data_IF_592851242869
#
_entry.id   IF_592851242869
#
_cell.length_a   1.000
_cell.length_b   1.000
_cell.length_c   1.000
_cell.angle_alpha   90.00
_cell.angle_beta   90.00
_cell.angle_gamma   90.00
#
_symmetry.space_group_name_H-M   'P 1'
#
loop_
_entity.id
_entity.type
_entity.pdbx_description
1 polymer ?
#
# COMPACT_ATOMS: atom_id res chain seq x y z
N UNK A 1 -2.07 14.89 -3.12
CA UNK A 1 -1.44 14.17 -1.94
C UNK A 1 -0.24 15.17 -1.21
N UNK A 2 0.65 15.94 -1.36
CA UNK A 2 1.69 16.50 -0.29
C UNK A 2 1.01 17.04 0.65
N UNK A 3 -0.02 17.90 0.11
CA UNK A 3 -0.50 19.13 1.24
C UNK A 3 -1.64 18.23 2.63
N UNK A 4 -2.41 17.18 2.25
CA UNK A 4 -2.67 15.99 2.82
C UNK A 4 -1.36 15.55 3.86
N UNK A 5 -0.59 14.85 3.47
CA UNK A 5 0.30 14.23 4.59
C UNK A 5 1.16 15.33 5.05
N UNK A 6 1.06 16.65 5.14
CA UNK A 6 1.39 17.70 5.40
C UNK A 6 1.07 18.03 6.66
N UNK A 7 -0.42 17.81 6.45
CA UNK A 7 -1.54 17.78 7.21
C UNK A 7 -2.12 16.94 8.19
N UNK A 8 -1.60 15.86 8.19
CA UNK A 8 -1.25 14.37 8.72
C UNK A 8 -2.69 13.97 8.43
N UNK A 9 -3.52 14.40 6.98
CA UNK A 9 -4.77 13.93 6.85
C UNK A 9 -4.03 12.42 5.95
N UNK A 10 -4.48 11.34 6.37
CA UNK A 10 -3.61 10.13 5.49
C UNK A 10 -5.12 9.12 4.41
N UNK A 11 -5.68 9.85 5.19
CA UNK A 11 -7.10 8.96 4.49
C UNK A 11 -7.71 9.60 3.14
N UNK A 12 -7.10 11.53 2.58
CA UNK A 12 -6.99 12.36 1.75
C UNK A 12 -5.72 11.79 0.91
N UNK A 13 -4.57 12.24 1.85
CA UNK A 13 -3.54 11.34 1.06
C UNK A 13 -3.91 9.77 0.28
N UNK A 14 -4.14 9.00 0.81
CA UNK A 14 -4.03 7.86 0.18
C UNK A 14 -4.98 7.81 -0.70
N UNK A 15 -6.55 8.34 -0.87
CA UNK A 15 -7.18 8.43 -1.64
C UNK A 15 -6.72 8.96 -3.02
N UNK A 16 -5.52 10.19 -2.55
CA UNK A 16 -4.91 10.86 -3.57
C UNK A 16 -3.55 9.80 -4.37
N UNK A 17 -3.21 9.12 -3.85
CA UNK A 17 -2.16 8.08 -4.21
C UNK A 17 -2.87 7.49 -5.15
N UNK A 18 -4.17 6.16 -4.58
CA UNK A 18 -4.56 5.64 -5.99
C UNK A 18 -5.33 6.28 -6.76
N UNK A 19 -4.98 7.40 -6.95
CA UNK A 19 -5.44 8.28 -8.56
C UNK A 19 -4.26 8.64 -9.26
N UNK A 20 -3.07 7.65 -9.28
CA UNK A 20 -2.37 7.48 -10.62
C UNK A 20 -3.06 7.61 -11.63
N UNK A 21 -2.66 8.14 -12.58
CA UNK A 21 -2.77 9.13 -13.45
C UNK A 21 -2.59 8.27 -14.50
N UNK A 22 -0.82 8.01 -14.55
CA UNK A 22 -0.20 7.81 -15.25
C UNK A 22 0.34 6.18 -15.26
N UNK A 23 1.18 5.71 -14.51
CA UNK A 23 1.52 4.46 -14.72
C UNK A 23 0.66 3.08 -14.34
N UNK A 24 0.07 3.18 -13.38
CA UNK A 24 -0.94 2.10 -12.76
C UNK A 24 -2.12 1.44 -13.55
N UNK A 25 -2.40 2.62 -14.38
CA UNK A 25 -3.52 2.61 -15.40
C UNK A 25 -2.72 1.11 -16.67
N UNK A 26 -1.62 1.67 -16.99
CA UNK A 26 -1.30 0.69 -18.16
C UNK A 26 -1.07 -0.24 -17.40
N UNK A 27 -0.62 -0.26 -16.32
CA UNK A 27 0.16 -1.48 -15.21
C UNK A 27 -0.53 -2.39 -14.90
N UNK A 28 -1.72 -1.84 -14.29
CA UNK A 28 -2.96 -2.76 -13.76
C UNK A 28 -3.79 -4.11 -14.78
N UNK A 29 -3.12 -4.37 -15.62
CA UNK A 29 -3.35 -5.14 -16.45
C UNK A 29 -2.44 -6.17 -16.20
N UNK A 30 -1.07 -6.04 -15.93
CA UNK A 30 0.02 -7.25 -15.82
C UNK A 30 -0.35 -7.47 -14.05
N UNK A 31 -0.73 -7.06 -13.28
CA UNK A 31 -0.96 -6.95 -11.37
C UNK A 31 -2.59 -6.95 -11.84
N UNK A 32 -2.79 -8.27 -12.19
CA UNK A 32 -4.38 -8.72 -11.54
C UNK A 32 -4.82 -8.58 -10.21
N UNK A 33 -4.03 -8.95 -9.26
CA UNK A 33 -4.36 -8.90 -7.71
C UNK A 33 -4.85 -7.40 -7.51
N UNK A 34 -4.06 -6.80 -8.16
CA UNK A 34 -4.27 -4.73 -7.63
C UNK A 34 -5.27 -4.54 -6.77
N UNK A 35 -6.38 -4.76 -8.29
CA UNK A 35 -7.45 -4.10 -7.84
C UNK A 35 -8.70 -4.74 -6.96
N UNK A 36 -8.58 -6.29 -6.86
CA UNK A 36 -9.52 -7.00 -5.74
C UNK A 36 -9.08 -6.49 -4.47
N UNK A 37 -7.40 -6.56 -4.46
CA UNK A 37 -6.94 -6.09 -2.87
C UNK A 37 -6.97 -4.96 -2.88
N UNK A 38 -7.25 -3.99 -3.36
CA UNK A 38 -7.47 -2.89 -2.83
C UNK A 38 -8.47 -2.88 -2.95
N UNK A 39 -9.63 -3.21 -3.83
CA UNK A 39 -10.87 -3.14 -2.61
C UNK A 39 -11.02 -3.39 -1.09
N UNK A 40 -10.61 -4.90 -1.20
CA UNK A 40 -10.63 -5.70 0.10
C UNK A 40 -10.03 -4.88 1.33
N UNK A 41 -8.41 -4.41 0.69
CA UNK A 41 -8.32 -3.65 2.08
C UNK A 41 -8.96 -2.76 2.56
N UNK A 42 -9.46 -1.51 1.44
CA UNK A 42 -10.41 -0.51 1.91
C UNK A 42 -11.47 -0.90 3.18
N UNK A 43 -11.91 -2.03 2.54
CA UNK A 43 -13.14 -2.71 3.62
C UNK A 43 -12.57 -2.83 4.88
N UNK A 44 -11.61 -3.19 4.81
CA UNK A 44 -10.75 -3.11 6.10
C UNK A 44 -10.26 -1.94 6.79
N UNK A 45 -10.13 -0.92 6.38
CA UNK A 45 -9.79 0.32 6.57
C UNK A 45 -8.31 0.93 6.22
N UNK A 46 -7.94 -0.17 5.06
CA UNK A 46 -6.52 0.71 4.38
C UNK A 46 -6.82 1.91 4.15
N UNK A 47 -6.07 3.21 3.36
CA UNK A 47 -5.61 4.64 3.43
C UNK A 47 -5.21 4.23 1.71
N UNK A 48 -4.54 3.17 1.34
CA UNK A 48 -4.49 2.98 0.15
C UNK A 48 -4.02 1.52 -0.45
N UNK A 49 -4.34 1.37 -1.34
CA UNK A 49 -3.00 0.07 -1.98
C UNK A 49 -2.94 0.70 -3.47
N UNK A 50 -1.19 0.52 -3.66
CA UNK A 50 -0.71 1.01 -4.58
C UNK A 50 0.39 -0.13 -5.45
N UNK A 51 1.09 0.53 -6.51
CA UNK A 51 2.14 -0.52 -6.85
C UNK A 51 3.54 -0.15 -6.04
N UNK A 52 4.31 -0.51 -5.76
CA UNK A 52 5.49 -0.53 -5.32
C UNK A 52 6.29 -0.36 -5.98
N UNK A 53 6.74 1.11 -7.04
CA UNK A 53 7.71 1.72 -8.14
C UNK A 53 6.62 1.04 -9.13
N UNK A 54 7.66 0.42 -9.80
CA UNK A 54 7.05 -0.70 -11.27
C UNK A 54 6.43 -1.87 -10.85
N UNK A 55 6.08 -2.53 -9.51
CA UNK A 55 5.71 -3.70 -9.06
C UNK A 55 6.58 -5.15 -9.38
N UNK A 56 6.17 -5.92 -9.40
CA UNK A 56 4.40 -6.65 -8.95
C UNK A 56 3.94 -6.37 -7.63
N UNK A 57 4.92 -6.09 -6.34
CA UNK A 57 4.48 -6.18 -5.39
C UNK A 57 3.81 -4.76 -4.93
N UNK A 58 2.63 -4.79 -4.37
CA UNK A 58 1.67 -4.13 -3.96
C UNK A 58 2.16 -3.75 -2.49
N UNK A 59 2.08 -2.14 -1.94
CA UNK A 59 2.29 -1.40 -1.17
C UNK A 59 0.60 -1.00 -0.59
N UNK A 60 0.22 -1.40 1.09
CA UNK A 60 -1.06 -0.92 1.24
C UNK A 60 -0.55 0.10 2.42
N UNK A 61 -0.70 0.68 2.71
CA UNK A 61 -0.91 2.12 3.31
C UNK A 61 -1.87 1.89 4.63
N UNK A 62 -2.02 1.65 6.04
CA UNK A 62 -3.45 1.57 6.87
C UNK A 62 -2.59 1.99 8.15
N UNK A 63 -3.55 2.30 9.15
CA UNK A 63 -3.20 2.89 10.65
C UNK A 63 -2.74 1.48 10.70
N UNK A 64 -1.94 1.88 12.16
CA UNK A 64 -0.87 0.73 12.66
C UNK A 64 -1.95 -0.08 13.42
N UNK A 65 -2.71 0.04 14.20
CA UNK A 65 -4.17 -0.77 14.77
C UNK A 65 -4.85 -1.63 13.59
N UNK A 66 -4.71 -1.80 12.28
CA UNK A 66 -4.83 -2.45 11.07
C UNK A 66 -3.87 -3.23 10.75
N UNK A 67 -2.80 -2.96 10.98
CA UNK A 67 -1.92 -3.81 10.47
C UNK A 67 -2.07 -5.60 10.25
N UNK A 68 -2.08 -6.27 11.68
CA UNK A 68 -2.21 -7.78 11.66
C UNK A 68 -3.50 -8.27 11.46
N UNK A 69 -4.50 -7.65 11.47
CA UNK A 69 -5.89 -7.59 10.68
C UNK A 69 -5.82 -7.43 9.06
N UNK A 70 -5.24 -6.58 8.36
CA UNK A 70 -4.75 -6.52 6.83
C UNK A 70 -4.11 -7.61 6.72
N UNK A 71 -2.51 -7.87 7.27
CA UNK A 71 -1.97 -8.78 7.15
C UNK A 71 -2.72 -10.58 6.92
N UNK A 72 -3.49 -10.76 7.58
CA UNK A 72 -4.63 -11.87 7.82
C UNK A 72 -5.06 -12.26 6.47
N UNK A 73 -5.82 -10.57 6.40
CA UNK A 73 -6.85 -10.43 5.42
C UNK A 73 -6.23 -10.97 4.16
N UNK A 74 -4.55 -10.16 3.36
CA UNK A 74 -4.45 -10.60 2.84
C UNK A 74 -3.81 -12.14 2.13
N UNK A 75 -3.10 -12.64 3.55
CA UNK A 75 -2.58 -13.78 3.50
C UNK A 75 -3.70 -14.97 2.92
N UNK A 76 -4.79 -14.59 3.60
CA UNK A 76 -5.92 -15.49 3.27
C UNK A 76 -6.36 -15.18 1.81
N UNK A 77 -6.42 -14.20 0.73
CA UNK A 77 -6.47 -13.83 -0.43
C UNK A 77 -5.23 -14.50 -1.35
N UNK A 78 -4.64 -14.80 -1.06
CA UNK A 78 -3.09 -15.29 -1.93
C UNK A 78 -2.39 -16.22 -0.67
N UNK A 79 -2.44 -17.33 -0.80
CA UNK A 79 -1.40 -18.20 0.35
C UNK A 79 -0.16 -18.31 -0.20
N UNK A 80 0.06 -18.16 -1.56
CA UNK A 80 1.08 -18.62 -2.58
C UNK A 80 2.42 -16.80 -2.34
N UNK A 81 1.55 -15.42 -1.25
CA UNK A 81 2.45 -14.39 -2.03
C UNK A 81 2.60 -14.15 -0.37
N UNK A 82 4.23 -13.73 -0.52
CA UNK A 82 4.74 -12.92 0.67
C UNK A 82 4.57 -11.81 1.15
N UNK A 83 3.65 -11.80 2.35
CA UNK A 83 2.90 -10.62 2.96
C UNK A 83 3.80 -9.96 4.22
N UNK A 84 4.44 -8.46 4.32
CA UNK A 84 5.38 -8.57 4.96
C UNK A 84 4.47 -7.14 6.01
N UNK A 85 4.94 -6.66 7.19
CA UNK A 85 3.97 -5.91 8.18
C UNK A 85 5.53 -4.83 8.04
N UNK A 86 5.54 -3.62 7.59
CA UNK A 86 6.45 -2.81 7.67
C UNK A 86 6.36 -1.38 7.82
N UNK A 87 7.33 -0.62 8.25
CA UNK A 87 7.14 0.62 8.83
C UNK A 87 8.15 1.59 8.12
N UNK A 88 7.36 2.86 8.30
CA UNK A 88 8.59 3.90 7.57
C UNK A 88 10.02 3.54 8.20
N UNK A 89 11.22 3.83 7.46
CA UNK A 89 12.49 3.84 7.77
C UNK A 89 12.98 5.15 8.28
N UNK A 90 13.65 5.52 8.62
CA UNK A 90 13.58 7.64 9.01
C UNK A 90 14.79 7.42 8.86
N UNK A 91 15.90 6.33 9.20
CA UNK A 91 17.42 5.98 9.28
C UNK A 91 17.60 5.73 7.82
N UNK A 92 18.51 6.95 7.03
CA UNK A 92 19.11 6.32 5.67
C UNK A 92 20.40 5.70 6.07
N UNK A 93 21.00 5.50 4.71
CA UNK A 93 22.45 4.39 4.80
C UNK A 93 23.10 4.95 5.69
N UNK A 94 24.18 4.09 6.64
CA UNK A 94 24.70 4.31 7.53
C UNK A 94 26.12 3.47 7.55
N UNK A 95 27.10 3.95 8.05
CA UNK A 95 28.11 2.98 7.77
C UNK A 95 29.26 2.55 9.24
N UNK A 96 29.46 1.29 8.73
CA UNK A 96 29.68 1.02 10.35
C UNK A 96 31.04 0.93 10.03
N UNK A 97 31.98 1.52 11.19
CA UNK A 97 33.55 1.51 10.86
C UNK A 97 33.63 0.48 11.80
#
# INVERSE_FOLDING_TARGET
MIAALLQNDLELAGKMMERDLWHENYRARLVPHLAPLRALTKEHGAYAACLSGAGPTILIFAPQEKADELLAVMQDFDATASVLSLKVENDGSMTTR
#
